data_IF_314786548116
#
_entry.id   IF_314786548116
#
_cell.length_a   1.000
_cell.length_b   1.000
_cell.length_c   1.000
_cell.angle_alpha   90.00
_cell.angle_beta   90.00
_cell.angle_gamma   90.00
#
_symmetry.space_group_name_H-M   'P 1'
#
loop_
_entity.id
_entity.type
_entity.pdbx_description
1 polymer ?
#
# COMPACT_ATOMS: atom_id res chain seq x y z
N UNK A 1 -7.69 -18.70 -8.00
CA UNK A 1 -6.60 -19.24 -7.24
C UNK A 1 -6.22 -19.24 -6.17
N UNK A 2 -5.82 -20.04 -5.43
CA UNK A 2 -6.19 -19.71 -4.17
C UNK A 2 -4.62 -19.45 -3.56
N UNK A 3 -5.11 -18.15 -2.67
CA UNK A 3 -3.61 -17.19 -2.15
C UNK A 3 -4.23 -17.18 -0.80
N UNK A 4 -2.92 -17.26 0.13
CA UNK A 4 -2.73 -17.01 1.21
C UNK A 4 -2.16 -15.63 1.71
N UNK A 5 -2.53 -14.96 2.87
CA UNK A 5 -1.70 -13.64 3.27
C UNK A 5 -1.43 -14.29 4.55
N UNK A 6 -0.55 -13.58 4.94
CA UNK A 6 0.47 -13.80 6.02
C UNK A 6 0.62 -12.31 6.23
N UNK A 7 0.07 -11.37 7.52
CA UNK A 7 0.45 -10.34 7.70
C UNK A 7 1.19 -10.39 8.76
N UNK A 8 2.52 -10.22 9.16
CA UNK A 8 3.77 -10.26 9.91
C UNK A 8 4.08 -9.00 10.92
N UNK A 9 3.68 -9.50 11.77
CA UNK A 9 4.05 -7.74 12.99
C UNK A 9 5.39 -8.50 13.77
N UNK A 10 5.73 -7.10 14.66
CA UNK A 10 7.00 -7.80 15.09
C UNK A 10 6.71 -8.46 16.56
N UNK A 11 5.67 -8.51 17.24
CA UNK A 11 5.37 -9.20 18.64
C UNK A 11 5.42 -8.14 19.61
N UNK A 12 4.09 -8.23 20.48
CA UNK A 12 4.37 -7.18 21.68
C UNK A 12 3.97 -7.81 22.75
N UNK A 13 4.10 -7.64 24.13
CA UNK A 13 3.27 -8.49 25.07
C UNK A 13 2.04 -7.23 26.21
N UNK A 14 1.56 -6.32 25.19
CA UNK A 14 0.72 -5.14 24.98
C UNK A 14 -0.50 -5.96 24.75
N UNK A 15 -1.67 -6.19 25.45
CA UNK A 15 -2.84 -7.10 24.68
C UNK A 15 -3.50 -5.46 24.17
N UNK A 16 -3.28 -3.91 24.21
CA UNK A 16 -3.76 -3.44 23.97
C UNK A 16 -3.54 -3.14 21.99
N UNK A 17 -1.51 -3.28 22.01
CA UNK A 17 -1.35 -3.74 20.92
C UNK A 17 -2.18 -4.74 19.67
N UNK A 18 -1.85 -5.46 20.27
CA UNK A 18 -2.88 -6.95 19.77
C UNK A 18 -4.48 -6.63 19.92
N UNK A 19 -4.96 -5.95 20.27
CA UNK A 19 -6.07 -5.34 19.83
C UNK A 19 -6.19 -4.57 18.56
N UNK A 20 -5.27 -3.40 18.67
CA UNK A 20 -5.48 -2.33 17.80
C UNK A 20 -4.98 -3.08 16.40
N UNK A 21 -3.67 -4.35 16.16
CA UNK A 21 -3.57 -5.08 15.21
C UNK A 21 -4.54 -5.73 14.59
N UNK A 22 -5.51 -6.63 15.78
CA UNK A 22 -6.50 -7.64 14.71
C UNK A 22 -7.40 -6.57 14.40
N UNK A 23 -7.63 -5.02 15.02
CA UNK A 23 -8.50 -3.97 14.48
C UNK A 23 -8.70 -3.52 13.22
N UNK A 24 -6.90 -3.90 12.88
CA UNK A 24 -6.37 -2.83 11.29
C UNK A 24 -6.84 -4.28 10.40
N UNK A 25 -6.58 -5.65 10.79
CA UNK A 25 -6.72 -6.76 10.27
C UNK A 25 -7.90 -6.74 9.90
N UNK A 26 -8.88 -6.68 10.94
CA UNK A 26 -10.13 -6.81 10.24
C UNK A 26 -10.76 -5.44 9.65
N UNK A 27 -10.23 -4.52 9.65
CA UNK A 27 -10.65 -3.49 8.57
C UNK A 27 -9.87 -3.56 7.21
N UNK A 28 -8.92 -4.12 7.25
CA UNK A 28 -8.82 -4.55 5.78
C UNK A 28 -9.47 -5.36 4.83
N UNK A 29 -9.70 -6.57 5.70
CA UNK A 29 -10.39 -7.24 4.91
C UNK A 29 -12.19 -6.69 4.24
N UNK A 30 -12.24 -5.96 4.84
CA UNK A 30 -13.48 -4.86 4.21
C UNK A 30 -13.12 -4.07 2.79
N UNK A 31 -11.56 -4.27 2.55
CA UNK A 31 -11.41 -3.68 0.82
C UNK A 31 -10.37 -4.59 0.39
N UNK A 32 -10.62 -5.91 0.64
CA UNK A 32 -9.96 -6.52 -0.52
C UNK A 32 -11.35 -7.19 -1.40
N UNK A 33 -11.55 -7.44 -2.32
CA UNK A 33 -12.71 -7.90 -3.35
C UNK A 33 -12.73 -9.57 -3.59
N UNK A 34 -12.02 -9.85 -3.58
CA UNK A 34 -11.93 -11.12 -3.79
C UNK A 34 -11.93 -12.24 -2.23
N UNK A 35 -12.82 -12.93 -2.73
CA UNK A 35 -13.62 -13.99 -1.51
C UNK A 35 -12.86 -14.67 -1.23
N UNK A 36 -12.04 -15.40 -1.95
CA UNK A 36 -11.09 -16.94 -1.51
C UNK A 36 -9.62 -16.49 -1.10
N UNK A 37 -9.47 -15.51 -0.61
CA UNK A 37 -8.02 -14.79 0.48
C UNK A 37 -8.25 -15.29 1.59
N UNK A 38 -7.43 -16.10 1.93
CA UNK A 38 -7.25 -16.79 3.56
C UNK A 38 -6.37 -15.52 3.95
N UNK A 39 -6.77 -14.56 5.51
CA UNK A 39 -5.74 -13.64 5.73
C UNK A 39 -5.70 -14.38 6.82
N UNK A 40 -4.12 -14.27 7.56
CA UNK A 40 -3.85 -14.96 8.79
C UNK A 40 -2.66 -13.30 9.02
N UNK A 41 -3.08 -13.11 10.77
CA UNK A 41 -2.39 -12.65 11.80
C UNK A 41 -1.19 -13.50 12.20
N UNK A 42 0.22 -12.98 11.87
CA UNK A 42 1.59 -13.95 12.58
C UNK A 42 2.56 -12.83 13.46
N UNK A 43 3.48 -13.59 13.67
CA UNK A 43 4.15 -12.41 14.66
C UNK A 43 5.86 -13.10 14.02
N UNK A 44 6.97 -12.13 14.30
CA UNK A 44 7.98 -12.13 14.22
C UNK A 44 8.91 -12.84 15.72
N UNK A 45 8.08 -12.48 16.71
CA UNK A 45 8.78 -12.48 17.92
C UNK A 45 7.63 -13.27 18.67
N UNK A 46 7.88 -14.50 19.24
CA UNK A 46 7.41 -14.74 20.35
C UNK A 46 7.39 -14.19 21.73
N UNK A 47 6.71 -13.29 22.20
CA UNK A 47 6.41 -12.67 23.38
C UNK A 47 5.26 -12.92 23.92
N UNK A 48 5.82 -13.44 25.27
CA UNK A 48 4.08 -14.16 25.97
C UNK A 48 3.37 -15.11 25.52
N UNK A 49 2.00 -15.09 25.52
CA UNK A 49 1.30 -15.80 25.41
C UNK A 49 0.73 -14.85 24.36
N UNK A 50 0.58 -13.68 24.11
CA UNK A 50 -0.18 -12.92 23.17
C UNK A 50 -0.04 -12.50 21.65
N UNK A 51 1.50 -12.53 21.32
CA UNK A 51 2.05 -12.40 20.51
C UNK A 51 1.88 -14.08 19.93
N UNK A 52 1.34 -14.92 19.43
CA UNK A 52 1.09 -16.19 18.69
C UNK A 52 -0.09 -16.26 17.75
N UNK A 53 0.05 -16.81 16.44
CA UNK A 53 1.13 -18.11 16.19
C UNK A 53 2.43 -17.35 15.60
N UNK A 54 3.73 -17.47 15.53
CA UNK A 54 4.71 -17.42 14.98
C UNK A 54 4.47 -17.33 12.99
N UNK A 55 5.24 -16.64 12.43
CA UNK A 55 4.81 -16.68 10.58
C UNK A 55 5.54 -18.01 10.33
N UNK A 56 6.20 -18.40 11.03
CA UNK A 56 6.69 -20.11 10.51
C UNK A 56 5.66 -21.01 10.52
N UNK A 57 4.76 -20.95 11.40
CA UNK A 57 4.11 -21.69 12.20
C UNK A 57 2.65 -22.12 11.31
N UNK A 58 2.61 -20.43 10.63
CA UNK A 58 1.31 -20.07 9.76
C UNK A 58 1.25 -20.46 8.45
N UNK A 59 2.72 -20.32 8.05
CA UNK A 59 3.44 -20.57 6.89
C UNK A 59 3.56 -22.18 6.75
N UNK A 60 4.30 -22.87 7.27
CA UNK A 60 3.64 -24.52 7.51
C UNK A 60 2.25 -24.74 7.05
N UNK A 61 1.20 -24.24 8.40
CA UNK A 61 -0.22 -24.72 8.46
C UNK A 61 -0.57 -24.70 6.83
N UNK A 62 -0.09 -23.45 6.37
CA UNK A 62 -1.11 -22.90 4.96
C UNK A 62 -0.61 -23.85 3.97
N UNK A 63 1.30 -24.18 4.16
CA UNK A 63 1.21 -24.99 3.05
C UNK A 63 1.07 -26.11 2.79
N UNK A 64 0.74 -27.11 4.54
CA UNK A 64 0.44 -28.42 4.55
C UNK A 64 -0.75 -28.29 3.85
N UNK A 65 -1.93 -27.34 3.81
CA UNK A 65 -2.97 -27.41 3.00
C UNK A 65 -3.11 -27.13 1.42
N UNK A 66 -1.93 -27.15 0.71
CA UNK A 66 -1.73 -27.61 -0.61
C UNK A 66 -1.94 -25.79 -1.01
N UNK A 67 -1.83 -24.66 -0.33
CA UNK A 67 -1.89 -23.72 -0.68
C UNK A 67 -0.43 -23.14 -1.10
N UNK A 68 -0.11 -22.78 -2.70
CA UNK A 68 0.98 -22.47 -3.13
C UNK A 68 1.55 -20.99 -3.87
N UNK A 69 0.32 -20.15 -3.66
CA UNK A 69 0.41 -18.91 -3.68
C UNK A 69 0.52 -17.73 -2.18
N UNK A 70 1.66 -17.19 -2.08
CA UNK A 70 1.86 -16.85 -0.21
C UNK A 70 1.91 -15.41 -0.81
N UNK A 71 1.28 -14.13 -0.17
CA UNK A 71 2.18 -13.19 0.22
C UNK A 71 1.97 -12.82 1.68
N UNK A 72 2.93 -12.17 2.25
CA UNK A 72 3.74 -11.70 3.38
C UNK A 72 3.91 -10.49 3.23
N UNK A 73 2.92 -9.82 3.69
CA UNK A 73 2.52 -8.39 4.21
C UNK A 73 3.28 -8.01 5.63
N UNK A 74 4.42 -7.05 5.83
CA UNK A 74 5.19 -6.84 6.37
C UNK A 74 4.86 -5.20 7.24
N UNK A 75 3.86 -5.69 8.46
CA UNK A 75 3.47 -4.76 8.89
C UNK A 75 4.60 -3.73 9.80
N UNK A 76 5.51 -3.61 9.53
CA UNK A 76 6.98 -2.79 10.04
C UNK A 76 7.38 -1.23 9.53
N UNK A 77 7.27 -0.58 10.45
CA UNK A 77 7.73 0.65 9.56
C UNK A 77 9.10 0.94 9.03
N UNK A 78 10.36 0.40 8.83
CA UNK A 78 11.18 0.03 8.40
C UNK A 78 11.61 -1.37 7.74
N UNK A 79 12.91 -0.90 7.28
CA UNK A 79 13.62 -2.38 6.63
C UNK A 79 15.09 -2.51 8.30
N UNK A 80 14.66 -2.58 9.18
CA UNK A 80 15.36 -3.48 10.30
C UNK A 80 15.94 -4.72 9.77
N UNK A 81 16.68 -4.56 11.01
CA UNK A 81 17.92 -5.90 10.91
C UNK A 81 16.75 -7.45 11.24
N UNK A 82 15.66 -7.17 11.75
CA UNK A 82 14.69 -8.18 12.31
C UNK A 82 13.60 -8.70 10.74
N UNK A 83 13.60 -7.77 9.61
CA UNK A 83 12.90 -8.05 8.59
C UNK A 83 13.90 -8.43 7.18
N UNK A 84 14.64 -8.18 7.77
CA UNK A 84 15.76 -8.01 6.37
C UNK A 84 16.78 -10.03 6.23
N UNK A 85 16.82 -9.96 8.16
CA UNK A 85 17.37 -11.68 8.01
C UNK A 85 16.61 -12.50 8.88
N UNK A 86 15.16 -11.91 9.45
CA UNK A 86 14.99 -13.05 10.23
C UNK A 86 13.63 -13.23 9.29
N UNK A 87 13.40 -12.54 8.90
CA UNK A 87 12.27 -13.35 7.58
C UNK A 87 12.67 -12.79 6.40
N UNK A 88 13.20 -12.46 5.46
CA UNK A 88 13.83 -12.15 3.88
C UNK A 88 14.69 -13.60 3.85
N UNK A 89 15.85 -13.17 4.66
CA UNK A 89 17.02 -13.86 4.73
C UNK A 89 16.82 -15.62 4.79
N UNK A 90 15.68 -16.13 5.54
CA UNK A 90 14.95 -17.26 5.76
C UNK A 90 14.92 -17.91 4.22
N UNK A 91 14.61 -17.29 3.35
CA UNK A 91 14.24 -17.53 2.05
C UNK A 91 15.42 -17.86 1.56
N UNK A 92 15.93 -16.53 1.13
CA UNK A 92 16.85 -16.29 0.04
C UNK A 92 17.76 -15.04 0.39
N UNK A 93 19.00 -14.74 0.13
CA UNK A 93 20.38 -13.75 0.57
C UNK A 93 19.60 -12.62 -0.33
N UNK A 94 19.01 -12.87 -1.78
CA UNK A 94 18.89 -11.54 -2.93
C UNK A 94 17.53 -11.48 -2.74
N UNK A 95 16.71 -11.69 -1.96
CA UNK A 95 14.81 -11.22 -2.17
C UNK A 95 14.65 -10.37 -2.57
N UNK A 96 13.69 -9.96 -3.47
CA UNK A 96 13.24 -8.91 -3.83
C UNK A 96 11.83 -8.35 -3.58
N UNK A 97 11.56 -7.52 -2.82
CA UNK A 97 10.44 -6.71 -1.88
C UNK A 97 9.37 -6.47 -3.48
N UNK A 98 8.32 -6.87 -3.25
CA UNK A 98 6.94 -6.19 -3.97
C UNK A 98 7.23 -6.90 -5.87
N UNK A 99 7.52 -8.35 -5.59
CA UNK A 99 7.76 -9.10 -6.79
C UNK A 99 7.78 -10.43 -6.25
N UNK A 100 6.43 -11.33 -7.24
CA UNK A 100 6.69 -12.37 -6.92
C UNK A 100 7.62 -13.80 -7.53
N UNK A 101 8.04 -14.44 -6.22
CA UNK A 101 9.22 -15.63 -6.64
C UNK A 101 8.55 -16.39 -5.97
N UNK A 102 9.69 -17.60 -7.06
CA UNK A 102 9.40 -19.24 -6.48
C UNK A 102 10.73 -19.64 -5.58
N UNK A 103 9.96 -19.90 -4.23
CA UNK A 103 10.74 -20.28 -3.36
C UNK A 103 10.67 -21.81 -2.84
N UNK A 104 11.64 -21.87 -1.95
CA UNK A 104 11.64 -23.59 -1.36
C UNK A 104 11.38 -23.44 0.54
N UNK A 105 10.41 -24.35 1.00
CA UNK A 105 10.95 -24.15 2.45
C UNK A 105 10.31 -24.86 3.15
N UNK A 106 11.23 -26.03 3.67
CA UNK A 106 10.93 -27.33 4.45
C UNK A 106 10.28 -28.40 3.06
N UNK A 107 11.17 -28.39 2.07
CA UNK A 107 10.45 -29.44 0.73
C UNK A 107 9.69 -28.97 0.35
N UNK A 108 8.44 -27.69 0.37
CA UNK A 108 7.38 -27.22 -0.31
C UNK A 108 8.15 -26.20 -1.29
N UNK A 109 7.26 -26.36 -2.68
CA UNK A 109 7.77 -25.64 -3.54
C UNK A 109 6.51 -24.05 -3.68
N UNK A 110 6.96 -23.17 -3.71
CA UNK A 110 5.94 -21.96 -3.46
C UNK A 110 6.16 -21.10 -4.07
N UNK A 111 5.46 -20.05 -4.62
CA UNK A 111 5.17 -18.23 -5.12
C UNK A 111 5.05 -17.57 -3.97
N UNK A 112 6.04 -16.96 -3.80
CA UNK A 112 6.21 -15.93 -2.86
C UNK A 112 6.28 -14.88 -2.97
N UNK A 113 5.55 -13.41 -2.40
CA UNK A 113 5.44 -11.98 -2.59
C UNK A 113 5.46 -11.64 -1.10
N UNK A 114 6.64 -11.03 -0.84
CA UNK A 114 6.99 -10.28 0.54
C UNK A 114 6.41 -8.49 -0.34
N UNK A 115 5.58 -7.79 0.77
CA UNK A 115 5.47 -6.58 0.54
C UNK A 115 6.82 -5.60 1.00
N UNK A 116 7.22 -4.88 0.69
CA UNK A 116 7.99 -3.47 1.12
C UNK A 116 7.34 -3.15 2.45
N UNK A 117 8.24 -2.63 3.72
CA UNK A 117 7.82 -2.32 4.41
C UNK A 117 7.25 -0.87 4.68
N UNK A 118 5.86 -0.71 5.14
CA UNK A 118 5.41 0.55 5.05
C UNK A 118 5.55 2.02 4.65
N UNK A 119 6.87 2.05 5.41
CA UNK A 119 7.63 3.29 5.28
C UNK A 119 8.15 3.85 3.87
N UNK A 120 8.22 2.66 2.92
CA UNK A 120 8.68 2.93 1.76
C UNK A 120 7.58 3.63 1.02
N UNK A 121 6.32 3.39 1.08
CA UNK A 121 4.54 3.71 0.59
C UNK A 121 4.52 5.59 0.52
N UNK A 122 3.78 5.88 -0.56
CA UNK A 122 3.65 7.21 -0.29
C UNK A 122 2.44 7.70 0.86
N UNK A 123 1.57 6.65 0.49
CA UNK A 123 0.64 7.18 1.26
C UNK A 123 0.97 7.06 2.90
N UNK A 124 1.71 5.92 4.05
CA UNK A 124 2.52 6.42 4.95
C UNK A 124 3.14 7.44 5.29
N UNK A 125 3.94 8.31 4.46
CA UNK A 125 4.84 9.80 4.21
C UNK A 125 3.35 10.09 4.36
N UNK A 126 2.31 10.67 3.43
CA UNK A 126 0.99 11.45 3.23
C UNK A 126 0.46 11.09 4.77
N UNK A 127 0.34 10.32 5.48
CA UNK A 127 -0.42 10.23 6.93
C UNK A 127 0.56 10.89 7.86
N UNK A 128 1.50 10.81 7.64
CA UNK A 128 2.31 10.94 8.99
C UNK A 128 2.16 13.10 8.57
N UNK A 129 2.57 12.98 7.18
CA UNK A 129 2.62 14.94 7.32
C UNK A 129 0.73 15.39 7.27
N UNK A 130 -0.28 14.54 7.05
CA UNK A 130 -1.27 15.06 7.77
C UNK A 130 -1.21 14.97 8.71
N UNK A 131 -0.39 14.20 9.83
CA UNK A 131 -1.01 14.25 11.25
C UNK A 131 -0.30 15.60 11.94
N UNK A 132 0.82 16.02 11.29
CA UNK A 132 1.95 17.25 11.47
C UNK A 132 1.06 18.28 11.13
N UNK A 133 0.29 18.05 9.87
CA UNK A 133 -0.34 19.52 9.72
C UNK A 133 -1.77 19.78 10.36
N UNK A 134 -2.18 18.64 10.94
CA UNK A 134 -3.51 19.04 12.09
C UNK A 134 -2.59 19.44 13.28
N UNK A 135 -1.86 18.71 13.54
CA UNK A 135 -0.96 19.41 15.09
C UNK A 135 -0.42 20.62 15.69
N UNK A 136 0.01 21.32 13.74
CA UNK A 136 -0.20 22.70 13.84
C UNK A 136 -0.90 23.73 13.61
N UNK A 137 -2.65 23.23 13.16
CA UNK A 137 -3.93 23.63 12.82
C UNK A 137 -3.44 23.70 11.46
N UNK A 138 -2.81 24.15 10.59
CA UNK A 138 -3.15 24.05 9.18
C UNK A 138 -4.04 23.52 8.57
N UNK A 139 -4.53 21.86 9.49
CA UNK A 139 -5.51 21.36 8.64
C UNK A 139 -6.79 21.75 9.83
N UNK A 140 -7.62 22.70 9.58
CA UNK A 140 -8.80 22.96 10.58
C UNK A 140 -9.90 21.65 10.34
N UNK A 141 -9.95 20.63 11.54
CA UNK A 141 -10.28 19.65 12.14
C UNK A 141 -10.35 18.17 11.25
N UNK A 142 -10.89 17.31 11.84
CA UNK A 142 -10.84 16.07 11.85
C UNK A 142 -11.46 15.57 9.77
N UNK A 143 -10.64 15.45 9.29
CA UNK A 143 -10.34 14.79 7.99
C UNK A 143 -11.17 13.26 8.19
N UNK A 144 -12.70 12.95 8.56
CA UNK A 144 -13.19 11.61 8.56
C UNK A 144 -14.24 11.86 7.84
N UNK A 145 -14.94 13.29 7.45
CA UNK A 145 -15.91 13.56 5.97
C UNK A 145 -14.07 13.14 5.17
N UNK A 146 -14.37 12.17 4.32
CA UNK A 146 -14.45 11.74 3.11
C UNK A 146 -15.16 13.30 2.41
N UNK A 147 -14.66 13.95 1.35
CA UNK A 147 -15.17 14.85 0.92
C UNK A 147 -16.79 13.89 0.10
N UNK A 148 -17.37 13.40 -0.27
CA UNK A 148 -18.79 12.71 -1.14
C UNK A 148 -18.95 13.37 -1.82
N UNK A 149 -19.09 14.68 -2.00
CA UNK A 149 -19.21 15.76 -3.43
C UNK A 149 -18.02 15.35 -4.61
N UNK A 150 -18.28 14.68 -5.59
CA UNK A 150 -18.03 14.16 -6.24
C UNK A 150 -17.42 15.39 -7.15
N UNK A 151 -18.25 16.65 -7.54
CA UNK A 151 -17.51 17.63 -8.10
C UNK A 151 -16.43 18.60 -7.17
N UNK A 152 -16.56 18.41 -5.81
CA UNK A 152 -15.97 18.96 -5.40
C UNK A 152 -14.67 18.29 -5.20
N UNK A 153 -14.41 17.32 -4.97
CA UNK A 153 -13.66 15.95 -5.54
C UNK A 153 -12.74 16.67 -6.15
N UNK A 154 -12.81 16.63 -7.24
CA UNK A 154 -12.70 17.05 -8.81
C UNK A 154 -11.83 18.29 -8.83
N UNK A 155 -12.48 19.65 -8.12
CA UNK A 155 -12.32 20.57 -8.36
C UNK A 155 -10.88 21.10 -7.48
N UNK A 156 -11.43 20.58 -6.49
CA UNK A 156 -9.82 20.25 -5.55
C UNK A 156 -8.60 19.51 -5.82
N UNK A 157 -8.93 18.61 -6.74
CA UNK A 157 -7.70 17.71 -6.87
C UNK A 157 -7.44 18.49 -8.19
N UNK A 158 -8.46 18.76 -9.23
CA UNK A 158 -7.60 19.30 -10.37
C UNK A 158 -7.05 20.75 -10.01
N UNK A 159 -7.47 21.57 -8.83
CA UNK A 159 -6.48 22.70 -8.84
C UNK A 159 -5.41 22.27 -7.90
N UNK A 160 -4.78 21.35 -6.99
CA UNK A 160 -3.94 20.84 -6.64
C UNK A 160 -2.92 20.10 -7.99
N UNK A 161 -3.58 19.27 -8.71
CA UNK A 161 -2.65 19.14 -10.29
C UNK A 161 -2.28 20.17 -10.78
N UNK A 162 -2.82 21.47 -10.90
CA UNK A 162 -2.55 22.18 -12.01
C UNK A 162 -1.43 23.23 -10.40
N UNK A 163 -1.67 23.46 -9.89
CA UNK A 163 -0.55 24.00 -9.17
C UNK A 163 1.01 22.95 -9.02
N UNK A 164 0.91 21.79 -8.95
CA UNK A 164 1.75 21.09 -9.33
C UNK A 164 2.54 21.25 -10.66
N UNK A 165 1.60 21.06 -11.77
CA UNK A 165 2.16 21.18 -13.58
C UNK A 165 2.64 22.62 -13.58
N UNK A 166 2.49 23.82 -12.76
CA UNK A 166 2.71 24.92 -13.10
C UNK A 166 3.88 24.98 -12.23
N UNK A 167 4.54 24.09 -11.85
CA UNK A 167 5.99 24.01 -11.25
C UNK A 167 7.34 23.13 -12.09
N UNK A 168 6.00 22.23 -12.72
CA UNK A 168 7.56 21.61 -13.60
C UNK A 168 6.87 21.52 -14.71
N UNK A 169 6.48 22.33 -15.35
CA UNK A 169 5.74 21.98 -17.17
C UNK A 169 5.59 24.00 -17.41
N UNK A 170 6.18 24.21 -18.33
CA UNK A 170 6.51 25.48 -19.02
C UNK A 170 5.33 25.23 -20.48
N UNK A 171 3.62 25.13 -20.25
CA UNK A 171 3.16 25.14 -21.76
C UNK A 171 1.84 26.00 -21.51
N UNK A 172 1.10 26.02 -22.30
CA UNK A 172 -0.18 27.22 -22.38
C UNK A 172 -0.97 26.37 -20.86
N UNK A 173 -2.02 27.85 -20.46
CA UNK A 173 -2.93 27.33 -19.37
C UNK A 173 -4.23 25.94 -20.38
N UNK A 174 -3.99 26.24 -21.69
CA UNK A 174 -4.95 25.12 -22.16
C UNK A 174 -4.68 23.91 -21.99
N UNK A 175 -3.40 24.00 -22.45
CA UNK A 175 -2.75 22.72 -22.26
C UNK A 175 -2.33 21.86 -20.84
N UNK A 176 -2.39 22.57 -20.43
CA UNK A 176 -1.92 22.25 -18.72
C UNK A 176 -3.44 21.55 -17.73
N UNK A 177 -4.65 22.35 -18.32
CA UNK A 177 -6.05 21.95 -17.93
C UNK A 177 -6.28 20.63 -18.79
N UNK A 178 -5.98 20.23 -20.06
CA UNK A 178 -6.33 18.80 -20.53
C UNK A 178 -4.89 17.90 -19.69
N UNK A 179 -4.16 18.47 -19.70
CA UNK A 179 -3.08 17.80 -18.66
C UNK A 179 -3.59 16.92 -17.68
N UNK A 180 -4.30 18.02 -16.98
CA UNK A 180 -4.84 18.30 -15.41
C UNK A 180 -5.96 17.11 -15.14
N UNK A 181 -6.63 17.13 -16.72
CA UNK A 181 -7.76 15.82 -16.10
C UNK A 181 -7.22 14.73 -16.73
N UNK A 182 -6.14 14.58 -17.72
CA UNK A 182 -5.39 12.93 -18.29
C UNK A 182 -4.91 12.75 -16.56
N UNK A 183 -4.15 13.26 -15.97
CA UNK A 183 -3.53 13.35 -14.75
C UNK A 183 -4.27 12.96 -13.28
N UNK A 184 -5.10 13.99 -13.44
CA UNK A 184 -6.53 13.24 -12.41
C UNK A 184 -7.44 12.26 -12.57
N UNK A 185 -7.67 11.92 -13.81
CA UNK A 185 -8.28 10.60 -14.16
C UNK A 185 -7.09 9.06 -14.23
N UNK A 186 -6.38 9.27 -14.36
CA UNK A 186 -4.85 8.36 -14.20
C UNK A 186 -4.60 7.99 -12.90
N UNK A 187 -4.38 9.55 -12.10
CA UNK A 187 -3.98 8.85 -10.83
C UNK A 187 -2.36 9.15 -10.62
N UNK A 188 -1.56 9.46 -12.05
CA UNK A 188 -0.40 9.53 -12.04
C UNK A 188 0.23 10.84 -13.05
N UNK A 189 0.89 11.66 -12.43
CA UNK A 189 1.24 12.49 -12.48
C UNK A 189 2.64 12.67 -14.20
N UNK A 190 3.12 11.72 -14.19
CA UNK A 190 4.12 11.63 -14.95
C UNK A 190 3.87 11.59 -16.41
N UNK A 191 2.34 10.86 -16.28
CA UNK A 191 1.93 11.13 -17.90
C UNK A 191 1.48 12.93 -18.12
N UNK A 192 1.67 13.49 -17.35
CA UNK A 192 1.46 14.82 -17.95
C UNK A 192 3.22 15.16 -18.66
N UNK A 193 4.27 14.40 -18.43
CA UNK A 193 5.24 14.72 -19.41
C UNK A 193 5.20 13.95 -20.89
N UNK A 194 4.22 12.98 -20.95
CA UNK A 194 3.97 11.86 -21.50
C UNK A 194 2.64 12.25 -22.71
N UNK A 195 2.13 13.24 -22.35
CA UNK A 195 1.10 14.06 -22.87
C UNK A 195 0.88 15.01 -24.45
N UNK A 196 0.37 14.54 -25.59
CA UNK A 196 0.32 15.58 -26.51
C UNK A 196 -0.80 15.71 -26.68
N UNK A 197 -0.94 17.16 -26.99
CA UNK A 197 -2.17 17.60 -27.21
C UNK A 197 -2.11 18.25 -28.80
N UNK A 198 -2.65 17.18 -29.38
CA UNK A 198 -3.05 17.46 -30.95
C UNK A 198 -3.15 19.24 -31.44
N UNK A 199 -2.67 20.08 -32.32
CA UNK A 199 -3.25 21.31 -32.82
C UNK A 199 -4.97 21.39 -33.21
N UNK A 200 -5.40 20.32 -33.35
CA UNK A 200 -6.59 20.37 -33.48
C UNK A 200 -7.47 19.58 -32.88
N UNK A 201 -7.21 19.56 -31.70
CA UNK A 201 -7.94 18.72 -30.33
C UNK A 201 -9.37 19.78 -30.58
N UNK A 202 -9.41 20.83 -29.91
CA UNK A 202 -10.55 21.62 -30.14
C UNK A 202 -11.62 21.57 -31.22
N UNK A 203 -11.24 21.53 -32.44
CA UNK A 203 -12.23 21.25 -33.86
C UNK A 203 -12.60 19.86 -33.17
N UNK A 204 -12.61 18.77 -33.01
CA UNK A 204 -12.71 17.57 -32.41
C UNK A 204 -13.71 17.64 -31.34
N UNK A 205 -13.64 18.05 -30.31
CA UNK A 205 -14.59 18.46 -29.36
C UNK A 205 -15.27 19.65 -29.00
N UNK A 206 -15.68 19.94 -29.92
CA UNK A 206 -16.72 21.04 -30.72
C UNK A 206 -18.21 20.35 -31.26
N UNK A 207 -17.87 19.15 -31.73
CA UNK A 207 -18.87 17.80 -32.38
C UNK A 207 -19.60 17.39 -31.09
#
# INVERSE_FOLDING_TARGET
>A
MKVSIIVIAHGSNSIEVYRDLKNVIESMKMFIVEQDLEIHLAYNEKVGNVSVPHWEEVLEEVLERGVTNIVMVLLFIAKGKHVVRDIVGKFMDNLVFDQWMKVMWKGYIFNLYITSPISSTTLFKLMIANSINRSIGMLKQKVLSVEKNVSRIETESLERINLLLNTIIETSDFEKMVMARVVFASGNLDLAYHTYIHPRFLDVARE
#
